data_IF_074349525723
#
_entry.id   IF_074349525723
#
_cell.length_a   1.000
_cell.length_b   1.000
_cell.length_c   1.000
_cell.angle_alpha   90.00
_cell.angle_beta   90.00
_cell.angle_gamma   90.00
#
_symmetry.space_group_name_H-M   'P 1'
#
loop_
_entity.id
_entity.type
_entity.pdbx_description
1 polymer ?
#
# COMPACT_ATOMS: atom_id res chain seq x y z
N UNK A 1 -17.45 -42.28 -56.57
CA UNK A 1 -18.00 -41.01 -56.80
C UNK A 1 -18.75 -40.91 -55.20
N UNK A 2 -18.33 -40.38 -54.20
CA UNK A 2 -18.55 -40.14 -53.11
C UNK A 2 -18.72 -38.68 -52.41
N UNK A 3 -19.92 -37.89 -53.10
CA UNK A 3 -20.41 -36.67 -52.29
C UNK A 3 -19.96 -36.39 -51.50
N UNK A 4 -19.33 -34.94 -50.53
CA UNK A 4 -18.86 -34.82 -49.08
C UNK A 4 -19.54 -33.30 -49.16
N UNK A 5 -20.77 -33.38 -48.07
CA UNK A 5 -22.25 -32.45 -48.14
C UNK A 5 -20.72 -31.14 -47.14
N UNK A 6 -20.46 -30.30 -47.52
CA UNK A 6 -19.84 -28.89 -46.70
C UNK A 6 -21.08 -28.30 -46.01
N UNK A 7 -21.45 -28.68 -44.37
CA UNK A 7 -22.19 -28.13 -42.94
C UNK A 7 -21.74 -26.68 -43.14
N UNK A 8 -22.43 -25.50 -43.65
CA UNK A 8 -21.67 -24.40 -42.95
C UNK A 8 -21.87 -24.07 -41.67
N UNK A 9 -20.26 -23.60 -41.65
CA UNK A 9 -19.62 -23.44 -40.00
C UNK A 9 -20.72 -22.02 -39.60
N UNK A 10 -21.53 -22.47 -39.22
CA UNK A 10 -22.03 -20.72 -38.31
C UNK A 10 -21.21 -19.42 -37.81
N UNK A 11 -21.09 -18.64 -38.30
CA UNK A 11 -20.22 -17.39 -38.25
C UNK A 11 -20.24 -16.74 -36.88
N UNK A 12 -19.76 -16.93 -35.78
CA UNK A 12 -20.31 -16.06 -34.64
C UNK A 12 -20.21 -14.50 -35.14
N UNK A 13 -21.61 -14.03 -34.39
CA UNK A 13 -21.37 -12.50 -34.71
C UNK A 13 -19.92 -12.20 -34.29
N UNK A 14 -19.43 -11.29 -35.46
CA UNK A 14 -17.88 -10.23 -35.04
C UNK A 14 -18.89 -9.25 -33.88
N UNK A 15 -17.98 -9.46 -32.82
CA UNK A 15 -18.27 -8.53 -31.93
C UNK A 15 -17.66 -7.34 -32.31
N UNK A 16 -18.40 -5.76 -31.86
CA UNK A 16 -18.07 -5.01 -32.64
C UNK A 16 -16.45 -4.17 -32.08
N UNK A 17 -15.49 -3.96 -32.35
CA UNK A 17 -14.25 -3.65 -31.79
C UNK A 17 -14.44 -2.07 -30.85
N UNK A 18 -14.14 -2.17 -29.85
CA UNK A 18 -13.84 -1.72 -28.93
C UNK A 18 -12.81 0.08 -28.90
N UNK A 19 -13.31 1.42 -29.17
CA UNK A 19 -11.92 2.06 -29.36
C UNK A 19 -11.99 2.96 -29.00
N UNK A 20 -10.67 3.77 -28.47
CA UNK A 20 -10.34 4.62 -27.10
C UNK A 20 -9.12 4.77 -26.95
N UNK A 21 -9.13 5.65 -25.97
CA UNK A 21 -7.55 5.80 -25.19
C UNK A 21 -6.80 5.11 -24.04
N UNK A 22 -6.25 4.45 -24.19
CA UNK A 22 -6.07 3.93 -23.07
C UNK A 22 -4.76 4.61 -22.00
N UNK A 23 -5.22 4.43 -20.99
CA UNK A 23 -4.41 5.10 -19.70
C UNK A 23 -4.07 3.49 -18.88
N UNK A 24 -3.29 4.04 -17.61
CA UNK A 24 -2.86 4.02 -16.22
C UNK A 24 -2.34 2.37 -16.39
N UNK A 25 -1.83 1.54 -17.12
CA UNK A 25 -1.33 0.61 -17.16
C UNK A 25 -0.50 -0.13 -16.35
N UNK A 26 -1.17 -1.22 -15.67
CA UNK A 26 -0.76 -1.71 -14.08
C UNK A 26 0.43 -2.71 -14.83
N UNK A 27 1.23 -2.54 -13.31
CA UNK A 27 2.12 -3.73 -13.39
C UNK A 27 1.56 -5.27 -14.00
N UNK A 28 2.37 -6.61 -14.54
CA UNK A 28 1.55 -8.04 -14.44
C UNK A 28 1.36 -8.34 -12.98
N UNK A 29 0.12 -8.82 -12.70
CA UNK A 29 -0.16 -9.45 -11.38
C UNK A 29 -0.69 -10.83 -11.92
N UNK A 30 -0.39 -11.48 -10.40
CA UNK A 30 -0.64 -13.18 -10.56
C UNK A 30 -2.17 -12.72 -9.83
N UNK A 31 -3.04 -14.16 -10.55
CA UNK A 31 -4.53 -14.53 -10.25
C UNK A 31 -4.10 -15.45 -9.29
N UNK A 32 -5.10 -15.66 -8.21
CA UNK A 32 -5.39 -17.10 -7.53
C UNK A 32 -5.12 -18.40 -8.20
N UNK A 33 -5.72 -18.42 -9.35
CA UNK A 33 -5.34 -19.71 -10.51
C UNK A 33 -3.99 -19.59 -11.26
N UNK A 34 -3.13 -18.93 -10.62
CA UNK A 34 -1.79 -18.97 -11.19
C UNK A 34 -2.16 -18.00 -12.22
N UNK A 35 -3.38 -17.19 -13.23
CA UNK A 35 -3.38 -16.82 -14.58
C UNK A 35 -2.56 -15.57 -14.25
N UNK A 36 -1.88 -15.26 -15.08
CA UNK A 36 -0.78 -13.62 -15.09
C UNK A 36 -1.95 -13.19 -16.07
N UNK A 37 -2.11 -11.73 -15.37
CA UNK A 37 -2.62 -10.62 -16.02
C UNK A 37 -2.44 -8.99 -15.88
N UNK A 38 -2.68 -8.15 -16.30
CA UNK A 38 -2.74 -6.86 -16.11
C UNK A 38 -4.11 -5.89 -16.31
N UNK A 39 -4.28 -4.95 -15.44
CA UNK A 39 -5.24 -3.99 -15.97
C UNK A 39 -5.03 -2.62 -16.44
N UNK A 40 -5.68 -2.23 -17.19
CA UNK A 40 -5.68 -0.60 -17.91
C UNK A 40 -6.98 0.06 -17.48
N UNK A 41 -7.05 1.06 -17.76
CA UNK A 41 -8.07 2.09 -17.98
C UNK A 41 -8.34 2.33 -19.42
N UNK A 42 -9.54 2.32 -20.20
CA UNK A 42 -9.79 2.89 -21.30
C UNK A 42 -10.61 4.13 -21.66
N UNK A 43 -10.66 4.97 -22.22
CA UNK A 43 -11.26 5.99 -22.35
C UNK A 43 -12.25 5.35 -23.59
N UNK A 44 -13.76 5.04 -23.28
CA UNK A 44 -14.92 5.30 -24.75
C UNK A 44 -15.38 6.00 -25.15
N UNK A 45 -15.33 7.43 -24.39
CA UNK A 45 -16.06 8.47 -24.94
C UNK A 45 -15.56 9.75 -24.17
N UNK A 46 -16.34 10.66 -24.44
CA UNK A 46 -16.48 12.13 -23.50
C UNK A 46 -16.39 11.61 -22.03
N UNK A 47 -15.40 11.67 -21.39
CA UNK A 47 -15.90 11.28 -19.82
C UNK A 47 -16.47 9.77 -19.33
N UNK A 48 -16.31 8.76 -20.35
CA UNK A 48 -16.23 7.39 -20.17
C UNK A 48 -15.04 6.66 -19.71
N UNK A 49 -14.86 5.94 -18.76
CA UNK A 49 -13.70 5.31 -18.92
C UNK A 49 -14.50 3.91 -18.38
N UNK A 50 -13.21 2.96 -19.21
CA UNK A 50 -13.62 1.23 -18.77
C UNK A 50 -12.90 0.75 -18.25
N UNK A 51 -12.98 -0.17 -17.31
CA UNK A 51 -11.85 -1.61 -16.97
C UNK A 51 -11.27 -2.16 -18.07
N UNK A 52 -10.20 -2.29 -18.37
CA UNK A 52 -9.31 -3.46 -19.12
C UNK A 52 -8.51 -5.06 -18.57
N UNK A 53 -8.99 -5.25 -18.67
CA UNK A 53 -8.28 -6.64 -17.97
C UNK A 53 -7.93 -7.49 -18.90
N UNK A 54 -6.49 -7.50 -19.17
CA UNK A 54 -5.72 -8.45 -20.18
C UNK A 54 -5.15 -9.44 -19.57
N UNK A 55 -5.60 -10.55 -19.81
CA UNK A 55 -4.81 -11.96 -19.60
C UNK A 55 -3.50 -12.29 -20.67
N UNK A 56 -3.23 -11.11 -21.39
CA UNK A 56 -1.85 -11.71 -22.15
C UNK A 56 -0.97 -10.83 -21.83
N UNK A 57 0.09 -11.29 -20.83
CA UNK A 57 0.83 -10.19 -20.40
C UNK A 57 2.08 -9.62 -21.21
N UNK A 58 2.32 -10.22 -22.86
CA UNK A 58 3.11 -10.11 -23.63
C UNK A 58 2.57 -8.64 -24.49
N UNK A 59 1.55 -8.33 -24.31
CA UNK A 59 0.70 -7.23 -25.09
C UNK A 59 0.59 -6.43 -23.52
N UNK A 60 1.61 -6.10 -22.66
CA UNK A 60 1.52 -4.65 -22.23
C UNK A 60 2.48 -4.08 -22.42
N UNK A 61 3.36 -4.24 -22.84
CA UNK A 61 4.05 -3.16 -24.20
C UNK A 61 3.74 -2.19 -24.93
N UNK A 62 2.73 -2.99 -25.43
CA UNK A 62 2.37 -2.38 -26.72
C UNK A 62 0.93 -1.08 -25.97
N UNK A 63 0.46 -1.74 -24.71
CA UNK A 63 -0.74 -1.09 -24.12
C UNK A 63 -0.04 0.28 -23.51
N UNK A 64 1.49 -0.26 -22.42
CA UNK A 64 2.26 1.20 -22.13
C UNK A 64 2.79 1.66 -23.60
N UNK A 65 2.92 2.05 -24.04
CA UNK A 65 3.54 2.32 -25.58
C UNK A 65 2.08 3.59 -26.32
N UNK A 66 0.85 2.73 -26.45
CA UNK A 66 -0.16 3.38 -26.71
C UNK A 66 -0.58 4.53 -25.40
N UNK A 67 -0.34 4.59 -24.58
CA UNK A 67 -0.88 5.19 -23.13
C UNK A 67 0.48 6.51 -23.42
N UNK A 68 1.72 6.02 -23.33
CA UNK A 68 2.36 7.09 -23.33
C UNK A 68 2.38 8.18 -24.54
N UNK A 69 2.39 7.63 -25.55
CA UNK A 69 2.53 8.29 -27.16
C UNK A 69 1.13 9.07 -27.04
N UNK A 70 -0.11 9.05 -26.40
CA UNK A 70 -1.62 9.36 -26.28
C UNK A 70 -2.58 8.62 -27.28
N UNK A 71 -2.24 7.68 -27.61
CA UNK A 71 -2.50 6.87 -29.14
C UNK A 71 -3.91 6.12 -28.91
N UNK A 72 -4.48 6.68 -29.82
CA UNK A 72 -6.29 5.58 -30.22
C UNK A 72 -5.51 4.69 -30.18
N UNK A 73 -6.41 3.84 -30.00
CA UNK A 73 -6.30 1.99 -30.27
C UNK A 73 -7.49 1.57 -30.15
N UNK A 74 -8.06 0.54 -31.41
CA UNK A 74 -8.88 -0.76 -31.04
C UNK A 74 -8.17 -1.77 -30.98
N UNK A 75 -9.55 -2.34 -29.88
CA UNK A 75 -9.12 -3.54 -29.37
C UNK A 75 -10.08 -4.58 -30.37
N UNK A 76 -9.87 -5.64 -31.01
CA UNK A 76 -10.13 -6.34 -31.96
C UNK A 76 -10.93 -8.06 -31.28
N UNK A 77 -11.99 -8.81 -31.24
CA UNK A 77 -12.03 -9.76 -30.28
C UNK A 77 -11.82 -9.74 -28.77
N UNK A 78 -11.87 -8.57 -28.28
CA UNK A 78 -12.61 -8.10 -27.17
C UNK A 78 -13.51 -7.95 -26.28
N UNK A 79 -13.85 -9.06 -25.41
CA UNK A 79 -15.20 -9.56 -24.83
C UNK A 79 -15.84 -8.16 -23.62
N UNK A 80 -16.82 -7.57 -24.25
CA UNK A 80 -18.07 -7.04 -23.04
C UNK A 80 -18.53 -7.84 -22.10
N UNK A 81 -17.83 -7.61 -20.69
CA UNK A 81 -18.39 -8.35 -19.55
C UNK A 81 -19.14 -7.64 -18.72
N UNK A 82 -20.40 -8.01 -17.79
CA UNK A 82 -20.62 -6.84 -17.15
C UNK A 82 -19.90 -6.33 -16.28
N UNK A 83 -19.68 -5.33 -15.72
CA UNK A 83 -18.74 -4.50 -15.24
C UNK A 83 -18.95 -5.05 -13.59
N UNK A 84 -17.58 -5.38 -12.67
CA UNK A 84 -17.77 -6.18 -11.39
C UNK A 84 -17.59 -4.50 -10.27
N UNK A 85 -17.47 -3.56 -10.93
CA UNK A 85 -17.55 -2.03 -10.35
C UNK A 85 -18.66 -1.37 -10.20
N UNK A 86 -19.24 -1.03 -11.32
CA UNK A 86 -20.21 -0.11 -11.72
C UNK A 86 -21.55 -1.17 -12.44
N UNK A 87 -23.24 -1.44 -12.05
CA UNK A 87 -23.78 -1.93 -11.92
C UNK A 87 -24.01 -0.85 -13.42
N UNK A 88 -24.60 -1.67 -14.31
CA UNK A 88 -25.07 -1.14 -15.56
C UNK A 88 -23.83 -0.61 -16.59
N UNK A 89 -23.09 -1.24 -16.22
CA UNK A 89 -21.63 -1.02 -17.31
C UNK A 89 -20.81 -2.15 -17.42
N UNK A 90 -19.90 -1.84 -18.44
CA UNK A 90 -19.37 -3.17 -18.91
C UNK A 90 -17.75 -3.17 -18.46
N UNK A 91 -16.83 -4.05 -18.37
CA UNK A 91 -15.46 -4.45 -18.28
C UNK A 91 -15.16 -4.69 -19.66
N UNK A 92 -13.55 -4.16 -20.05
CA UNK A 92 -13.44 -4.76 -21.18
C UNK A 92 -12.31 -6.05 -21.18
N UNK A 93 -12.92 -7.76 -21.25
CA UNK A 93 -11.50 -8.71 -21.44
C UNK A 93 -10.56 -8.73 -22.61
N UNK A 94 -9.53 -8.60 -22.35
CA UNK A 94 -8.85 -8.97 -23.58
C UNK A 94 -7.58 -10.48 -23.39
N UNK A 95 -7.91 -11.36 -24.59
CA UNK A 95 -7.09 -12.24 -24.30
C UNK A 95 -6.11 -12.76 -25.32
N UNK A 96 -5.60 -14.02 -25.67
CA UNK A 96 -4.20 -13.52 -26.87
C UNK A 96 -5.17 -13.96 -27.80
N UNK A 97 -6.41 -14.04 -28.08
CA UNK A 97 -7.02 -13.91 -29.32
C UNK A 97 -7.59 -12.99 -29.86
N UNK A 98 -7.07 -11.76 -28.79
CA UNK A 98 -7.56 -9.76 -28.68
C UNK A 98 -6.31 -9.45 -29.48
N UNK A 99 -6.44 -8.92 -30.49
CA UNK A 99 -5.84 -7.77 -31.35
C UNK A 99 -5.51 -6.05 -30.60
N UNK A 100 -4.55 -5.64 -30.67
CA UNK A 100 -4.75 -3.96 -30.37
C UNK A 100 -3.86 -3.63 -31.67
N UNK A 101 -4.69 -2.36 -32.17
CA UNK A 101 -4.28 -1.87 -33.41
C UNK A 101 -4.85 -0.46 -32.97
N UNK A 102 -4.20 0.63 -33.96
CA UNK A 102 -4.18 1.57 -34.04
C UNK A 102 -5.61 2.40 -34.80
N UNK A 103 -6.26 3.00 -33.81
CA UNK A 103 -7.64 3.29 -34.42
C UNK A 103 -7.25 4.64 -35.31
N UNK A 104 -8.16 5.04 -35.97
CA UNK A 104 -8.15 6.46 -36.41
C UNK A 104 -8.82 7.37 -35.33
N UNK A 105 -8.42 8.67 -35.64
CA UNK A 105 -9.09 9.37 -35.17
C UNK A 105 -10.40 9.64 -34.84
N UNK A 106 -10.55 9.81 -33.58
CA UNK A 106 -11.83 9.48 -32.56
C UNK A 106 -12.78 10.70 -32.37
N UNK A 107 -13.69 10.48 -32.48
CA UNK A 107 -14.36 11.79 -32.42
C UNK A 107 -14.59 12.60 -30.76
N UNK A 108 -13.86 11.79 -29.95
CA UNK A 108 -13.58 12.69 -28.84
C UNK A 108 -11.73 13.36 -28.74
N UNK A 109 -11.41 13.80 -28.07
CA UNK A 109 -10.00 14.11 -27.45
C UNK A 109 -9.78 12.96 -26.64
N UNK A 110 -8.17 12.74 -26.32
CA UNK A 110 -7.76 12.14 -25.38
C UNK A 110 -7.82 13.12 -23.81
N UNK A 111 -8.60 12.18 -23.20
CA UNK A 111 -9.02 13.40 -21.34
C UNK A 111 -7.83 12.29 -20.31
N UNK A 112 -7.73 12.94 -19.83
CA UNK A 112 -7.02 12.28 -18.34
C UNK A 112 -8.02 12.19 -17.76
N UNK A 113 -8.08 10.32 -17.03
CA UNK A 113 -8.98 10.29 -16.01
C UNK A 113 -9.01 11.29 -14.91
N UNK A 114 -10.31 11.03 -14.21
CA UNK A 114 -10.91 11.97 -13.26
C UNK A 114 -10.15 11.40 -12.04
N UNK A 115 -9.27 10.42 -11.91
CA UNK A 115 -8.56 10.46 -10.84
C UNK A 115 -7.30 11.04 -10.23
N UNK A 116 -6.99 12.06 -10.76
CA UNK A 116 -6.31 13.48 -10.54
C UNK A 116 -6.99 14.89 -9.56
N UNK A 117 -8.25 14.72 -10.50
CA UNK A 117 -9.30 16.13 -9.64
C UNK A 117 -9.89 15.80 -8.35
N UNK A 118 -9.66 17.37 -7.57
CA UNK A 118 -9.84 16.93 -6.27
C UNK A 118 -11.52 16.40 -5.91
N UNK A 119 -11.81 15.00 -5.40
CA UNK A 119 -12.75 14.69 -4.85
C UNK A 119 -13.24 15.21 -3.81
N UNK A 120 -14.53 15.54 -3.48
CA UNK A 120 -15.09 15.21 -2.03
C UNK A 120 -15.39 13.51 -1.45
N UNK A 121 -15.64 13.63 0.06
CA UNK A 121 -15.61 12.55 0.65
C UNK A 121 -17.53 12.23 0.43
N UNK A 122 -18.28 13.15 0.19
CA UNK A 122 -19.84 12.78 -0.47
C UNK A 122 -19.97 12.17 -1.42
N UNK A 123 -18.99 12.84 -2.72
CA UNK A 123 -19.15 12.40 -4.11
C UNK A 123 -18.18 10.76 -3.83
N UNK A 124 -17.02 10.42 -2.93
CA UNK A 124 -16.90 9.24 -2.81
C UNK A 124 -17.76 8.05 -2.43
N UNK A 125 -18.97 8.70 -1.44
CA UNK A 125 -19.56 7.63 -1.04
C UNK A 125 -20.94 7.38 -1.93
N UNK A 126 -20.84 8.16 -2.87
CA UNK A 126 -22.09 7.51 -4.38
C UNK A 126 -21.59 6.92 -5.10
N UNK A 127 -19.85 6.86 -5.45
CA UNK A 127 -19.45 5.32 -5.64
C UNK A 127 -19.60 4.05 -5.73
N UNK A 128 -19.23 3.11 -6.62
CA UNK A 128 -19.56 1.90 -6.59
C UNK A 128 -18.52 1.10 -6.08
N UNK A 129 -18.43 0.25 -5.33
CA UNK A 129 -17.26 -0.83 -4.98
C UNK A 129 -15.79 -0.63 -6.53
N UNK A 130 -14.85 -0.90 -6.02
CA UNK A 130 -13.36 -0.88 -6.61
C UNK A 130 -12.96 0.19 -7.93
N UNK A 131 -13.82 1.15 -7.24
CA UNK A 131 -14.25 2.28 -8.48
C UNK A 131 -12.21 2.90 -8.03
N UNK A 132 -11.19 3.49 -9.07
CA UNK A 132 -10.21 4.20 -8.84
C UNK A 132 -10.97 5.80 -8.72
N UNK A 133 -10.17 6.27 -7.37
CA UNK A 133 -11.29 7.62 -6.96
C UNK A 133 -10.28 8.75 -6.97
N UNK A 134 -10.54 10.05 -7.39
CA UNK A 134 -9.57 11.30 -7.40
C UNK A 134 -8.67 11.63 -6.42
N UNK A 135 -7.91 12.14 -6.12
CA UNK A 135 -7.34 12.74 -5.20
C UNK A 135 -8.64 13.24 -4.03
N UNK A 136 -8.21 12.81 -2.75
CA UNK A 136 -8.98 13.25 -1.77
C UNK A 136 -8.15 14.16 -0.65
N UNK A 137 -8.42 15.25 -0.22
CA UNK A 137 -8.09 15.96 1.16
C UNK A 137 -9.10 15.65 2.14
N UNK A 138 -8.70 14.87 3.11
CA UNK A 138 -9.18 14.70 4.45
C UNK A 138 -8.40 14.48 5.45
N UNK A 139 -8.64 15.01 7.10
CA UNK A 139 -8.70 14.83 7.89
C UNK A 139 -8.75 13.69 8.56
N UNK A 140 -7.45 13.42 9.23
CA UNK A 140 -7.65 11.94 9.82
C UNK A 140 -8.41 11.98 11.42
N UNK A 141 -9.31 11.19 11.94
CA UNK A 141 -9.86 11.71 13.10
C UNK A 141 -9.40 10.26 13.89
N UNK A 142 -9.24 9.06 14.11
CA UNK A 142 -8.88 7.80 14.84
C UNK A 142 -8.35 6.89 13.71
N UNK A 143 -7.60 6.01 14.08
CA UNK A 143 -7.21 4.66 14.41
C UNK A 143 -8.08 3.62 14.64
N UNK A 144 -8.42 2.37 14.07
CA UNK A 144 -8.24 1.25 14.81
C UNK A 144 -7.43 0.46 14.77
N UNK A 145 -7.48 -0.47 15.79
CA UNK A 145 -6.43 -1.52 15.88
C UNK A 145 -5.84 -1.94 14.71
N UNK A 146 -4.34 -2.39 14.71
CA UNK A 146 -3.87 -2.97 13.29
C UNK A 146 -4.51 -3.51 13.22
N UNK A 147 -4.37 -4.78 11.82
CA UNK A 147 -5.01 -6.19 11.63
C UNK A 147 -3.55 -6.41 10.48
N UNK A 148 -3.25 -8.12 10.66
CA UNK A 148 -2.54 -8.64 9.78
C UNK A 148 -3.24 -9.34 9.14
N UNK A 149 -3.11 -9.98 7.82
CA UNK A 149 -3.61 -10.21 6.75
C UNK A 149 -2.98 -11.31 5.88
N UNK A 150 -3.30 -12.14 5.66
CA UNK A 150 -2.74 -13.14 4.48
C UNK A 150 -3.26 -12.10 3.24
N UNK A 151 -1.88 -12.14 2.26
CA UNK A 151 -2.14 -11.47 0.70
C UNK A 151 -1.69 -12.29 0.15
N UNK A 152 -2.11 -13.12 -0.84
CA UNK A 152 -1.19 -13.97 -1.65
C UNK A 152 -0.14 -15.12 -0.77
N UNK A 153 -0.63 -15.76 0.50
CA UNK A 153 0.25 -15.83 1.35
C UNK A 153 1.33 -15.39 2.41
N UNK A 154 1.52 -13.58 2.20
CA UNK A 154 2.14 -12.76 2.52
C UNK A 154 1.33 -11.87 3.56
N UNK A 155 2.06 -12.37 5.20
CA UNK A 155 1.22 -11.36 5.98
C UNK A 155 1.90 -9.92 5.81
N UNK A 156 0.53 -9.41 5.24
CA UNK A 156 0.36 -8.09 5.03
C UNK A 156 0.13 -7.14 6.16
N UNK A 157 -0.15 -5.75 6.70
CA UNK A 157 -0.23 -5.06 8.03
C UNK A 157 -1.15 -4.34 7.31
N UNK A 158 -2.24 -4.06 7.50
CA UNK A 158 -3.27 -2.92 7.14
C UNK A 158 -3.70 -2.55 8.38
N UNK A 159 -4.24 -1.27 8.56
CA UNK A 159 -5.03 -0.11 9.50
C UNK A 159 -6.11 0.27 8.92
N UNK A 160 -7.00 0.45 9.72
CA UNK A 160 -8.03 2.19 9.09
C UNK A 160 -7.91 2.70 9.84
N UNK A 161 -8.87 3.90 8.82
CA UNK A 161 -8.65 5.32 9.72
C UNK A 161 -9.68 6.05 9.11
N UNK A 162 -10.45 5.99 10.33
CA UNK A 162 -11.61 7.23 10.05
C UNK A 162 -11.19 8.45 9.44
N UNK A 163 -12.03 9.09 8.44
CA UNK A 163 -11.16 10.27 7.53
C UNK A 163 -12.57 11.22 7.53
N UNK A 164 -12.21 12.13 7.61
CA UNK A 164 -13.74 13.54 7.24
C UNK A 164 -13.12 14.39 6.30
N UNK A 165 -14.19 15.21 5.78
CA UNK A 165 -13.79 16.44 5.09
C UNK A 165 -15.12 17.07 5.02
N UNK A 166 -14.70 18.75 5.18
CA UNK A 166 -16.49 18.92 5.11
C UNK A 166 -17.83 18.77 4.47
N UNK A 167 -17.51 17.73 3.42
CA UNK A 167 -18.99 16.95 3.23
C UNK A 167 -18.89 15.70 3.83
N UNK A 168 -18.57 15.03 4.55
CA UNK A 168 -19.12 14.07 4.82
C UNK A 168 -17.83 12.73 5.53
N UNK A 169 -18.07 12.06 6.17
CA UNK A 169 -17.05 10.76 6.99
C UNK A 169 -16.92 9.79 6.14
N UNK A 170 -15.82 8.81 5.58
CA UNK A 170 -15.82 7.54 5.52
C UNK A 170 -14.52 6.91 6.18
N UNK A 171 -14.07 5.81 6.26
CA UNK A 171 -12.85 5.26 6.51
C UNK A 171 -12.23 4.83 5.02
N UNK A 172 -10.55 4.83 5.34
CA UNK A 172 -9.77 4.70 4.73
C UNK A 172 -8.80 3.57 5.22
N UNK A 173 -8.45 2.50 4.71
CA UNK A 173 -7.90 0.95 4.59
C UNK A 173 -6.16 1.19 4.39
N UNK A 174 -5.10 1.90 5.07
CA UNK A 174 -3.90 1.74 4.80
C UNK A 174 -3.12 0.75 4.86
N UNK A 175 -2.06 0.18 4.15
CA UNK A 175 -1.10 -1.02 3.96
C UNK A 175 0.37 -0.85 4.34
N UNK A 176 0.65 -1.48 4.97
CA UNK A 176 2.40 -1.74 5.79
C UNK A 176 2.95 -0.08 5.80
N UNK A 177 3.82 0.01 5.09
CA UNK A 177 4.53 1.51 5.46
C UNK A 177 3.35 2.62 5.22
N UNK A 178 2.58 2.57 4.59
CA UNK A 178 1.48 4.07 4.23
C UNK A 178 0.98 4.23 6.02
N UNK A 179 0.31 3.49 6.63
CA UNK A 179 -0.10 3.51 8.26
C UNK A 179 1.14 4.74 8.63
N UNK A 180 1.94 4.58 8.32
CA UNK A 180 3.43 5.48 9.43
C UNK A 180 2.98 6.55 8.87
N UNK A 181 2.68 6.60 7.67
CA UNK A 181 2.58 8.29 7.06
C UNK A 181 1.41 9.43 6.99
N UNK A 182 0.91 8.74 8.35
CA UNK A 182 -0.65 9.63 8.70
C UNK A 182 -0.61 9.54 9.82
N UNK A 183 -1.05 10.54 10.65
CA UNK A 183 -1.03 10.64 12.43
C UNK A 183 -2.35 11.17 12.07
N UNK A 184 -3.24 10.81 13.41
CA UNK A 184 -4.02 11.19 13.68
C UNK A 184 -4.74 12.98 14.09
N UNK A 185 -5.82 13.53 13.54
CA UNK A 185 -5.82 14.85 14.24
C UNK A 185 -5.20 15.63 12.75
N UNK A 186 -4.17 15.23 11.77
CA UNK A 186 -3.35 15.81 10.86
C UNK A 186 -4.49 15.68 9.57
N UNK A 187 -4.43 16.15 8.60
CA UNK A 187 -4.61 16.87 7.25
C UNK A 187 -3.52 15.93 6.25
N UNK A 188 -4.53 15.31 5.29
CA UNK A 188 -3.70 14.97 3.76
C UNK A 188 -4.35 14.77 2.93
N UNK A 189 -3.92 15.12 1.65
CA UNK A 189 -3.63 14.83 0.38
C UNK A 189 -3.67 13.31 -0.37
N UNK A 190 -4.57 12.09 -0.50
CA UNK A 190 -4.65 11.16 -0.46
C UNK A 190 -4.85 10.88 -2.21
N UNK A 191 -4.31 10.39 -3.21
CA UNK A 191 -4.08 9.78 -4.28
C UNK A 191 -3.84 8.03 -4.65
N UNK A 192 -4.68 7.99 -5.84
CA UNK A 192 -4.30 6.82 -6.42
C UNK A 192 -5.22 5.53 -5.27
N UNK A 193 -6.30 6.31 -5.18
CA UNK A 193 -7.34 5.44 -3.56
C UNK A 193 -8.21 4.41 -4.95
N UNK A 194 -8.87 3.44 -4.44
CA UNK A 194 -10.11 2.52 -4.61
C UNK A 194 -11.28 2.29 -3.64
N UNK A 195 -12.16 2.50 -4.35
CA UNK A 195 -13.43 2.56 -3.54
C UNK A 195 -13.39 0.60 -2.79
N UNK A 196 -14.21 0.41 -1.65
CA UNK A 196 -14.50 -0.61 -1.59
C UNK A 196 -15.67 -0.84 -1.03
N UNK A 197 -16.80 -1.95 -0.47
CA UNK A 197 -17.63 -2.06 0.35
C UNK A 197 -17.32 -2.72 1.52
N UNK A 198 -17.64 -2.13 2.64
CA UNK A 198 -17.99 -2.59 4.32
C UNK A 198 -19.24 -2.74 4.26
N UNK A 199 -19.92 -4.05 4.01
CA UNK A 199 -21.43 -3.89 4.35
C UNK A 199 -21.83 -3.10 3.29
N UNK A 200 -22.96 -1.77 3.98
CA UNK A 200 -23.76 -0.91 3.07
C UNK A 200 -22.47 0.26 2.96
N UNK A 201 -21.46 0.28 3.50
CA UNK A 201 -20.47 1.55 3.40
C UNK A 201 -19.81 1.41 2.33
N UNK A 202 -19.38 2.95 1.94
CA UNK A 202 -18.54 2.80 0.33
C UNK A 202 -17.22 3.72 1.59
N UNK A 203 -15.98 2.67 1.50
CA UNK A 203 -14.80 2.85 2.41
C UNK A 203 -14.09 3.02 1.16
N UNK A 204 -12.61 3.46 1.50
CA UNK A 204 -11.47 3.74 0.51
C UNK A 204 -10.33 3.05 1.13
N UNK A 205 -9.76 1.79 0.47
CA UNK A 205 -8.42 1.70 -0.09
C UNK A 205 -7.43 2.22 -0.32
N UNK A 206 -6.07 2.07 0.07
CA UNK A 206 -4.75 2.38 -0.39
C UNK A 206 -4.43 1.29 -1.61
N UNK A 207 -3.41 1.64 -2.30
CA UNK A 207 -2.52 0.44 -3.17
C UNK A 207 -1.06 0.75 -2.68
N UNK A 208 -0.16 0.24 -3.38
CA UNK A 208 1.16 0.22 -3.37
C UNK A 208 1.40 1.53 -4.12
N UNK A 209 0.94 2.18 -5.05
CA UNK A 209 0.98 3.57 -5.44
C UNK A 209 0.25 4.46 -4.74
N UNK A 210 -0.28 4.61 -3.87
CA UNK A 210 -1.29 5.24 -2.77
C UNK A 210 -0.25 6.58 -2.66
N UNK A 211 0.00 8.05 -2.71
CA UNK A 211 0.73 8.75 -2.71
C UNK A 211 -0.06 9.80 -1.33
N UNK A 212 0.77 10.02 -0.45
CA UNK A 212 0.27 10.64 0.78
C UNK A 212 1.11 11.52 1.03
N UNK A 213 0.64 13.10 1.25
CA UNK A 213 0.99 14.42 1.24
C UNK A 213 0.47 15.04 2.35
N UNK A 214 1.15 15.68 3.00
CA UNK A 214 0.47 16.41 4.11
C UNK A 214 -0.06 17.89 3.43
N UNK A 215 -0.69 18.18 4.44
CA UNK A 215 -1.58 19.87 3.74
C UNK A 215 -2.21 20.35 5.25
N UNK A 216 -2.36 21.64 4.90
CA UNK A 216 -3.48 22.55 5.71
C UNK A 216 -4.27 21.43 6.42
N UNK A 217 -5.63 22.65 7.49
CA UNK A 217 -6.18 21.64 8.05
C UNK A 217 -7.69 21.50 6.90
N UNK A 218 -7.94 20.83 6.17
CA UNK A 218 -9.53 20.39 5.67
C UNK A 218 -10.43 20.97 6.03
N UNK A 219 -10.34 20.22 7.72
CA UNK A 219 -11.76 20.86 8.49
C UNK A 219 -12.59 19.51 8.58
N UNK A 220 -13.49 19.61 8.94
CA UNK A 220 -14.64 18.67 9.40
C UNK A 220 -16.06 18.66 9.29
N UNK A 221 -16.95 17.87 8.99
CA UNK A 221 -18.12 18.08 9.03
C UNK A 221 -18.76 18.61 10.55
N UNK A 222 -20.45 19.25 10.79
CA UNK A 222 -20.74 19.28 12.28
C UNK A 222 -21.08 18.78 13.22
N UNK A 223 -20.74 17.35 12.25
CA UNK A 223 -21.23 16.02 13.53
C UNK A 223 -20.39 14.61 12.84
N UNK A 224 -19.39 14.30 13.61
CA UNK A 224 -18.07 12.94 13.56
C UNK A 224 -18.30 12.10 14.55
N UNK A 225 -18.81 10.75 13.84
CA UNK A 225 -18.79 10.10 14.31
C UNK A 225 -17.37 9.06 15.02
N UNK A 226 -16.83 8.82 16.02
CA UNK A 226 -16.10 8.37 16.20
C UNK A 226 -16.40 6.61 16.75
N UNK A 227 -15.37 5.78 16.20
CA UNK A 227 -15.43 4.56 16.27
C UNK A 227 -15.10 4.21 17.86
N UNK A 228 -15.65 2.91 18.42
CA UNK A 228 -15.35 2.42 19.90
C UNK A 228 -13.89 1.58 19.35
N UNK A 229 -13.02 2.21 20.01
CA UNK A 229 -11.75 1.36 19.72
C UNK A 229 -11.44 0.89 20.94
N UNK A 230 -10.99 -0.47 20.83
CA UNK A 230 -10.43 -1.12 21.71
C UNK A 230 -9.24 -0.62 22.29
N UNK A 231 -8.71 -0.82 23.77
CA UNK A 231 -7.39 -0.01 24.21
C UNK A 231 -6.35 -0.93 23.69
N UNK A 232 -4.89 -0.46 23.94
CA UNK A 232 -3.79 -1.50 23.55
C UNK A 232 -3.66 -2.01 24.62
N UNK A 233 -3.00 -2.79 25.20
CA UNK A 233 -2.07 -2.97 26.49
C UNK A 233 -0.80 -2.93 26.49
N UNK A 234 0.05 -2.63 27.20
CA UNK A 234 1.70 -2.67 27.82
C UNK A 234 2.06 -3.66 28.91
N UNK A 235 2.73 -4.83 27.89
CA UNK A 235 3.36 -5.66 28.10
C UNK A 235 4.94 -5.00 28.22
N UNK A 236 5.32 -5.91 29.72
CA UNK A 236 7.02 -5.52 29.97
C UNK A 236 7.62 -6.74 30.22
N UNK A 237 8.80 -7.17 30.02
CA UNK A 237 8.99 -8.69 30.10
C UNK A 237 10.36 -8.71 29.19
N UNK A 238 11.15 -9.76 29.76
CA UNK A 238 12.11 -10.36 29.05
C UNK A 238 12.37 -11.05 27.53
N UNK A 239 12.93 -10.99 26.59
CA UNK A 239 12.66 -11.76 25.40
C UNK A 239 13.73 -12.80 25.70
N UNK A 240 13.42 -13.84 25.56
CA UNK A 240 13.43 -15.41 25.30
C UNK A 240 13.66 -15.70 23.74
N UNK A 241 12.67 -15.35 22.76
CA UNK A 241 12.74 -15.84 21.55
C UNK A 241 12.44 -14.89 20.92
N UNK A 242 12.91 -14.83 19.69
CA UNK A 242 12.58 -13.70 18.56
C UNK A 242 12.76 -14.18 17.06
N UNK A 243 11.94 -13.99 16.20
CA UNK A 243 11.99 -14.15 14.46
C UNK A 243 11.87 -12.92 13.94
N UNK A 244 12.25 -12.45 12.94
CA UNK A 244 12.47 -11.65 12.19
C UNK A 244 12.35 -11.69 10.56
N UNK A 245 11.14 -11.80 10.23
CA UNK A 245 11.55 -11.61 8.26
C UNK A 245 11.47 -10.79 8.14
N UNK A 246 12.40 -10.13 6.80
CA UNK A 246 12.85 -9.26 6.48
C UNK A 246 12.43 -9.38 4.87
N UNK A 247 11.14 -8.80 4.22
CA UNK A 247 10.86 -9.13 2.68
C UNK A 247 11.15 -7.97 1.62
N UNK A 248 12.78 -7.50 1.28
CA UNK A 248 12.96 -6.81 0.21
C UNK A 248 12.08 -6.78 -0.92
N UNK A 249 12.14 -5.55 -1.18
CA UNK A 249 11.41 -5.91 -2.91
C UNK A 249 11.84 -4.44 -3.41
N UNK A 250 12.09 -4.45 -4.54
CA UNK A 250 13.20 -4.03 -5.69
C UNK A 250 12.29 -2.10 -6.00
N UNK A 251 12.43 -0.85 -5.41
CA UNK A 251 11.74 0.19 -5.71
C UNK A 251 11.92 0.21 -7.30
N UNK A 252 12.30 -0.24 -8.26
CA UNK A 252 11.46 0.39 -9.27
C UNK A 252 10.82 -0.99 -9.89
N UNK A 253 10.88 -1.92 -9.86
CA UNK A 253 10.09 -2.90 -10.75
C UNK A 253 9.31 -3.60 -9.04
N UNK A 254 9.16 -3.47 -8.12
CA UNK A 254 8.39 -4.14 -6.94
C UNK A 254 8.45 -5.43 -7.04
N UNK A 255 9.29 -6.13 -7.56
CA UNK A 255 9.60 -7.59 -7.37
C UNK A 255 10.23 -7.52 -6.03
N UNK A 256 9.80 -8.57 -5.21
CA UNK A 256 10.14 -9.26 -3.82
C UNK A 256 11.91 -9.95 -4.45
N UNK A 257 12.52 -9.62 -3.76
CA UNK A 257 13.71 -10.34 -3.38
C UNK A 257 13.87 -11.16 -2.55
N UNK A 258 14.92 -12.59 -2.71
CA UNK A 258 15.13 -13.83 -1.65
C UNK A 258 16.27 -13.83 -1.35
N UNK A 259 17.12 -13.37 -2.19
CA UNK A 259 19.00 -13.75 -2.09
C UNK A 259 19.51 -12.00 -1.47
N UNK A 260 19.16 -11.49 -1.14
CA UNK A 260 19.55 -10.19 -0.25
C UNK A 260 20.79 -10.80 0.62
N UNK A 261 21.76 -11.06 0.20
CA UNK A 261 22.70 -11.46 1.42
C UNK A 261 23.05 -10.38 2.33
N UNK A 262 22.96 -10.87 3.36
CA UNK A 262 22.83 -10.29 4.87
C UNK A 262 24.51 -9.89 5.19
N UNK A 263 24.41 -8.24 5.89
CA UNK A 263 25.37 -7.05 5.37
C UNK A 263 26.37 -6.97 4.27
N UNK A 264 25.34 -7.12 3.17
CA UNK A 264 25.28 -6.65 1.70
C UNK A 264 25.15 -5.31 1.85
N UNK A 265 26.32 -4.10 1.04
CA UNK A 265 26.00 -3.07 0.75
C UNK A 265 24.80 -2.68 -0.48
N UNK A 266 25.02 -3.56 -1.25
CA UNK A 266 24.82 -3.75 -2.72
C UNK A 266 23.55 -4.84 -3.09
N UNK A 267 22.72 -4.60 -3.81
CA UNK A 267 22.45 -5.80 -4.54
C UNK A 267 21.47 -5.78 -5.49
N UNK A 268 22.21 -6.84 -6.53
CA UNK A 268 21.45 -6.70 -8.18
C UNK A 268 19.90 -7.55 -8.08
N UNK A 269 18.79 -6.16 -8.34
CA UNK A 269 17.57 -6.86 -8.37
C UNK A 269 17.55 -8.82 -9.22
N UNK A 270 16.78 -9.11 -8.27
CA UNK A 270 16.83 -10.43 -9.35
C UNK A 270 15.91 -10.77 -10.44
N UNK A 271 15.35 -9.12 -10.32
CA UNK A 271 14.15 -9.20 -12.34
C UNK A 271 14.55 -8.61 -13.11
N UNK A 272 14.74 -7.56 -12.37
CA UNK A 272 14.92 -6.10 -13.51
C UNK A 272 16.45 -5.97 -13.66
N UNK A 273 17.59 -6.30 -12.92
CA UNK A 273 19.28 -6.60 -13.04
C UNK A 273 19.82 -4.90 -12.77
N UNK A 274 18.69 -4.21 -11.73
CA UNK A 274 20.00 -3.54 -11.62
C UNK A 274 20.44 -3.56 -10.38
N UNK A 275 21.79 -3.05 -10.52
CA UNK A 275 22.30 -2.68 -9.19
C UNK A 275 21.95 -1.87 -8.46
N UNK A 276 21.69 -1.93 -7.12
CA UNK A 276 21.10 -0.39 -6.05
C UNK A 276 22.06 -1.08 -4.71
N UNK A 277 21.91 0.45 -4.41
CA UNK A 277 22.41 0.15 -2.60
C UNK A 277 21.08 -1.11 -1.99
N UNK A 278 21.70 -1.51 -0.75
CA UNK A 278 20.59 -2.37 -0.30
C UNK A 278 19.79 -1.61 0.70
N UNK A 279 20.06 -0.97 1.14
CA UNK A 279 19.12 0.62 1.80
C UNK A 279 18.02 1.18 0.80
N UNK A 280 18.40 1.34 -0.67
CA UNK A 280 16.86 1.68 -1.37
C UNK A 280 16.04 0.55 -1.77
N UNK A 281 16.10 -0.78 -1.20
CA UNK A 281 14.87 -1.48 -1.53
C UNK A 281 14.06 -0.80 -0.03
N UNK A 282 12.99 -1.80 -0.72
CA UNK A 282 11.81 -1.28 -0.03
C UNK A 282 11.71 -2.33 1.26
N UNK A 283 11.19 -2.62 2.21
CA UNK A 283 11.65 -3.46 3.32
C UNK A 283 10.31 -3.86 3.66
N UNK A 284 10.13 -4.77 4.15
CA UNK A 284 8.58 -5.37 4.90
C UNK A 284 8.98 -6.36 6.08
N UNK A 285 8.40 -5.98 7.03
CA UNK A 285 8.53 -7.12 8.49
C UNK A 285 7.72 -7.81 8.74
N UNK A 286 7.94 -8.84 9.53
CA UNK A 286 7.06 -9.88 9.90
C UNK A 286 8.10 -10.67 11.11
N UNK A 287 6.87 -11.21 12.32
CA UNK A 287 7.71 -11.91 12.96
C UNK A 287 6.76 -11.96 14.14
N UNK A 288 8.05 -13.21 15.24
CA UNK A 288 6.94 -13.31 16.58
C UNK A 288 8.16 -12.96 18.03
N UNK A 289 7.37 -12.97 18.57
CA UNK A 289 8.20 -12.37 19.75
C UNK A 289 7.46 -13.59 20.93
N UNK A 290 8.65 -14.07 21.85
CA UNK A 290 8.48 -14.83 22.88
C UNK A 290 8.84 -14.17 24.07
N UNK A 291 7.78 -13.83 24.72
CA UNK A 291 7.95 -12.82 26.03
C UNK A 291 8.01 -13.37 27.76
N UNK A 292 9.20 -13.31 28.62
CA UNK A 292 8.07 -13.41 30.12
C UNK A 292 8.26 -12.20 30.70
N UNK A 293 7.09 -12.08 30.47
CA UNK A 293 6.42 -10.87 31.51
C UNK A 293 7.48 -11.27 33.09
N UNK A 294 7.58 -9.86 33.76
CA UNK A 294 7.87 -9.87 35.17
C UNK A 294 7.51 -10.78 36.15
N UNK A 295 5.48 -11.16 35.51
CA UNK A 295 4.61 -12.06 36.70
C UNK A 295 5.24 -13.01 36.49
N UNK A 296 6.36 -13.77 35.33
CA UNK A 296 6.68 -14.89 34.85
C UNK A 296 5.76 -16.16 33.88
N UNK A 297 4.53 -15.37 33.23
CA UNK A 297 3.93 -15.77 32.38
C UNK A 297 4.89 -15.29 31.23
N UNK A 298 4.46 -16.67 30.16
CA UNK A 298 5.62 -16.98 28.75
C UNK A 298 4.18 -16.15 27.33
N UNK A 299 4.44 -15.19 27.02
CA UNK A 299 3.49 -14.36 25.87
C UNK A 299 4.10 -14.74 24.58
N UNK A 300 3.66 -15.52 23.63
CA UNK A 300 3.73 -15.78 21.94
C UNK A 300 3.06 -14.27 21.13
N UNK A 301 3.76 -13.60 20.96
CA UNK A 301 3.04 -12.42 20.59
C UNK A 301 3.93 -12.20 18.61
N UNK A 302 2.83 -11.51 17.96
CA UNK A 302 3.16 -11.15 16.50
C UNK A 302 3.50 -9.89 16.21
N UNK A 303 4.66 -10.06 15.27
CA UNK A 303 5.29 -8.48 15.47
C UNK A 303 4.50 -7.64 14.07
N UNK A 304 4.07 -6.72 14.10
CA UNK A 304 3.86 -6.21 12.81
C UNK A 304 4.81 -5.50 12.07
N UNK A 305 4.56 -5.68 10.84
CA UNK A 305 5.72 -4.39 10.33
C UNK A 305 6.15 -2.90 10.37
N UNK A 306 5.04 -1.83 10.78
CA UNK A 306 4.91 -0.78 11.73
C UNK A 306 5.92 -0.87 12.84
N UNK A 307 5.46 -1.85 13.92
CA UNK A 307 6.42 -2.00 14.98
C UNK A 307 7.68 -2.10 15.08
N UNK A 308 8.08 -3.08 14.00
CA UNK A 308 9.35 -3.16 13.24
C UNK A 308 10.36 -1.94 12.82
N UNK A 309 9.41 -1.44 11.68
CA UNK A 309 9.91 -0.25 11.26
C UNK A 309 10.22 0.81 12.36
N UNK A 310 9.25 1.01 13.22
CA UNK A 310 9.65 2.60 14.45
C UNK A 310 10.74 1.83 15.08
N UNK A 311 10.61 0.58 15.21
CA UNK A 311 12.22 -0.01 16.38
C UNK A 311 13.35 0.90 15.53
N UNK A 312 13.78 0.32 14.18
CA UNK A 312 14.44 0.69 13.52
C UNK A 312 15.17 1.74 12.92
N UNK A 313 14.13 2.48 12.91
CA UNK A 313 13.80 4.02 12.50
C UNK A 313 14.83 5.16 14.24
N UNK A 314 13.66 4.50 15.27
CA UNK A 314 14.33 5.01 16.58
C UNK A 314 15.06 4.78 17.12
N UNK A 315 15.69 3.68 16.95
CA UNK A 315 17.03 3.15 17.66
C UNK A 315 18.09 3.11 16.51
N UNK A 316 18.35 3.86 14.98
CA UNK A 316 19.12 4.48 14.21
C UNK A 316 19.93 2.83 13.73
N UNK A 317 19.10 1.99 13.44
CA UNK A 317 19.29 0.61 13.10
C UNK A 317 19.13 0.82 11.30
N UNK A 318 18.96 1.85 10.36
CA UNK A 318 18.98 1.67 9.27
C UNK A 318 19.81 0.74 8.36
N UNK A 319 20.62 0.94 8.82
CA UNK A 319 22.15 0.29 8.20
C UNK A 319 21.75 -1.23 8.15
N UNK A 320 21.30 -1.83 9.18
CA UNK A 320 20.79 -3.67 9.16
C UNK A 320 19.32 -3.64 8.92
N UNK A 321 18.83 -2.77 8.63
CA UNK A 321 17.16 -2.68 7.86
C UNK A 321 16.59 -3.94 7.45
N UNK A 322 18.01 -4.91 6.58
CA UNK A 322 17.76 -5.66 5.34
C UNK A 322 18.24 -7.09 5.82
N UNK A 323 18.84 -7.03 7.29
CA UNK A 323 19.30 -8.00 7.85
C UNK A 323 18.53 -8.20 8.78
N UNK A 324 17.76 -9.36 8.99
CA UNK A 324 16.89 -9.93 9.76
C UNK A 324 17.30 -10.15 11.33
N UNK A 325 18.51 -11.24 10.70
CA UNK A 325 19.31 -12.06 12.25
C UNK A 325 20.36 -11.00 12.89
N UNK A 326 20.79 -9.98 12.34
CA UNK A 326 21.07 -8.92 12.85
C UNK A 326 19.88 -8.03 14.29
N UNK A 327 18.75 -7.99 13.45
CA UNK A 327 18.07 -7.59 14.10
C UNK A 327 17.34 -8.14 15.29
N UNK A 328 17.28 -9.40 15.30
CA UNK A 328 16.97 -10.54 16.08
C UNK A 328 18.07 -10.31 17.42
N UNK A 329 19.35 -10.04 16.92
CA UNK A 329 20.66 -10.15 18.02
C UNK A 329 19.89 -8.88 18.43
N UNK A 330 20.09 -8.01 18.26
CA UNK A 330 19.76 -6.02 18.69
C UNK A 330 18.91 -6.62 19.69
N UNK A 331 17.60 -7.06 19.08
CA UNK A 331 16.37 -7.15 20.38
C UNK A 331 16.60 -8.47 21.40
N UNK A 332 17.35 -9.47 20.98
CA UNK A 332 18.13 -10.15 22.19
C UNK A 332 18.75 -9.69 22.88
N UNK A 333 19.21 -8.55 22.55
CA UNK A 333 20.37 -7.80 23.55
C UNK A 333 19.83 -7.41 24.36
N UNK A 334 18.61 -6.63 24.49
CA UNK A 334 17.75 -5.69 25.38
C UNK A 334 17.60 -6.70 26.43
N UNK A 335 17.68 -6.10 27.88
CA UNK A 335 17.76 -6.77 29.37
C UNK A 335 16.04 -6.50 29.67
N UNK A 336 15.41 -5.81 28.82
CA UNK A 336 13.78 -6.00 29.27
C UNK A 336 13.21 -5.22 27.62
N UNK A 337 11.80 -5.49 27.33
CA UNK A 337 11.04 -4.90 26.34
C UNK A 337 10.53 -4.53 26.64
N UNK A 338 9.56 -3.06 26.29
CA UNK A 338 7.99 -2.90 26.55
C UNK A 338 7.74 -2.87 25.53
N UNK A 339 6.36 -3.78 24.91
CA UNK A 339 5.65 -3.73 23.88
C UNK A 339 4.34 -3.15 24.32
N UNK A 340 3.77 -2.39 23.30
CA UNK A 340 2.30 -2.43 23.22
C UNK A 340 1.51 -3.63 22.08
N UNK A 341 0.30 -4.10 22.78
CA UNK A 341 -0.15 -5.71 22.50
C UNK A 341 -1.60 -4.63 22.00
N UNK A 342 -1.85 -5.26 20.63
CA UNK A 342 -3.53 -4.49 20.28
C UNK A 342 -4.74 -5.82 21.11
N UNK A 343 -5.73 -5.77 20.91
CA UNK A 343 -6.84 -6.85 21.59
C UNK A 343 -6.70 -7.76 20.11
N UNK A 344 -5.93 -7.55 19.30
CA UNK A 344 -5.81 -9.29 18.47
C UNK A 344 -4.56 -10.04 18.70
N UNK A 345 -3.69 -9.72 19.68
CA UNK A 345 -2.40 -10.16 20.38
C UNK A 345 -1.33 -9.55 19.13
N UNK A 346 -1.57 -8.44 18.59
CA UNK A 346 -0.60 -7.87 17.73
C UNK A 346 0.70 -6.79 18.25
N UNK A 347 1.82 -6.89 18.25
CA UNK A 347 2.88 -5.79 18.98
C UNK A 347 2.69 -4.79 17.66
N UNK A 348 2.35 -3.75 18.06
CA UNK A 348 1.83 -2.02 17.77
C UNK A 348 3.00 -1.48 17.77
N UNK A 349 3.59 -1.32 18.34
CA UNK A 349 5.06 -0.82 19.31
C UNK A 349 5.72 -1.27 20.19
N UNK A 350 7.26 -1.32 20.33
CA UNK A 350 8.28 -1.91 21.25
C UNK A 350 9.31 -1.47 20.86
N UNK A 351 10.20 -1.39 22.16
CA UNK A 351 11.30 -1.06 22.58
C UNK A 351 12.09 -1.29 23.72
N UNK A 352 13.11 -0.60 23.89
CA UNK A 352 13.58 -0.85 25.66
C UNK A 352 13.32 -0.69 26.65
N UNK A 353 12.70 -1.55 27.72
CA UNK A 353 11.84 -1.50 28.75
C UNK A 353 12.96 -0.43 29.50
N UNK A 354 11.80 0.48 30.53
CA UNK A 354 12.67 1.25 31.09
C UNK A 354 12.78 0.14 32.59
N UNK A 355 14.13 0.73 33.34
CA UNK A 355 13.82 -0.09 34.61
C UNK A 355 13.03 0.16 35.34
N UNK A 356 12.21 -0.41 36.23
CA UNK A 356 11.33 -0.17 37.59
C UNK A 356 13.04 0.59 37.92
N UNK A 357 12.06 1.71 38.28
CA UNK A 357 12.87 2.55 39.54
C UNK A 357 12.86 1.93 40.64
N UNK A 358 13.82 1.59 41.33
CA UNK A 358 13.98 0.96 42.96
C UNK A 358 13.68 2.27 43.57
N UNK A 359 12.19 2.36 44.20
CA UNK A 359 11.66 3.36 44.89
C UNK A 359 12.08 3.10 46.34
N UNK A 360 13.09 3.56 46.56
CA UNK A 360 14.17 3.49 47.67
C UNK A 360 14.96 4.30 48.41
N UNK A 361 14.15 5.38 48.80
CA UNK A 361 14.66 6.32 50.09
C UNK A 361 16.25 7.89 49.48
N UNK A 362 15.79 9.19 49.82
CA UNK A 362 16.66 9.83 49.50
C UNK A 362 17.57 9.92 50.45
N UNK A 363 18.61 10.87 50.00
CA UNK A 363 19.66 11.96 50.88
C UNK A 363 20.34 13.15 49.84
N UNK A 364 20.35 14.01 50.07
CA UNK A 364 20.11 15.58 49.89
C UNK A 364 22.18 16.06 49.64
N UNK A 365 22.37 17.14 48.94
CA UNK A 365 23.59 17.78 48.65
C UNK A 365 24.15 17.38 47.06
N UNK A 366 25.03 18.42 46.97
CA UNK A 366 24.94 20.21 46.68
C UNK A 366 25.51 20.23 45.74
N UNK A 367 25.30 21.70 45.37
CA UNK A 367 25.43 22.70 44.05
C UNK A 367 27.07 22.85 43.05
N UNK A 368 26.85 22.59 42.15
CA UNK A 368 27.99 23.22 41.62
C UNK A 368 28.52 23.65 40.66
N UNK A 369 27.92 24.24 39.18
CA UNK A 369 28.92 24.78 38.22
C UNK A 369 28.54 24.09 36.60
N UNK A 370 28.44 25.64 35.86
CA UNK A 370 28.21 26.14 34.79
C UNK A 370 27.97 25.14 33.35
N UNK A 371 27.38 25.75 32.57
CA UNK A 371 27.05 25.42 31.54
C UNK A 371 27.70 24.89 30.13
N UNK A 372 27.87 24.35 29.39
CA UNK A 372 28.22 24.23 27.69
C UNK A 372 26.37 24.20 26.95
N UNK A 373 26.79 25.07 26.06
CA UNK A 373 26.10 25.32 24.79
C UNK A 373 26.46 24.10 23.90
N UNK A 374 25.49 23.06 23.45
CA UNK A 374 25.83 22.42 22.40
C UNK A 374 24.51 22.25 21.24
N UNK A 375 25.03 23.24 20.56
CA UNK A 375 23.97 23.60 18.88
C UNK A 375 23.92 21.77 18.76
N UNK A 376 22.62 21.68 18.54
CA UNK A 376 22.22 20.07 18.06
C UNK A 376 21.68 20.37 17.03
N UNK A 377 22.81 19.91 15.78
CA UNK A 377 22.84 20.00 14.38
C UNK A 377 21.77 19.71 13.70
N UNK A 378 21.32 19.85 13.07
CA UNK A 378 19.36 19.89 12.29
C UNK A 378 20.06 19.13 11.30
N UNK A 379 19.77 17.79 11.39
CA UNK A 379 19.79 16.94 9.83
C UNK A 379 18.75 16.81 9.22
N UNK A 380 19.03 17.70 8.38
CA UNK A 380 17.66 17.72 7.40
C UNK A 380 17.83 16.71 6.22
N UNK A 381 16.53 15.92 6.11
CA UNK A 381 15.79 14.81 5.60
C UNK A 381 15.90 15.65 4.71
N UNK A 382 16.80 15.16 3.32
CA UNK A 382 16.47 15.54 2.29
C UNK A 382 15.82 15.50 0.93
N UNK A 383 14.36 16.48 0.99
CA UNK A 383 13.33 16.35 -0.07
C UNK A 383 14.46 16.69 -1.37
N UNK A 384 14.22 15.60 -2.09
CA UNK A 384 15.02 16.36 -3.84
C UNK A 384 13.66 16.40 -4.30
N UNK A 385 13.73 17.80 -4.22
CA UNK A 385 12.85 18.64 -5.80
C UNK A 385 13.89 17.97 -6.92
N UNK A 386 12.87 17.87 -7.69
CA UNK A 386 13.03 17.17 -8.71
C UNK A 386 12.68 18.27 -9.46
N UNK A 387 13.42 19.59 -10.00
CA UNK A 387 12.86 20.96 -10.94
C UNK A 387 14.53 20.56 -12.46
N UNK A 388 14.15 21.00 -13.39
CA UNK A 388 14.86 20.69 -14.51
C UNK A 388 15.86 19.79 -14.78
N UNK A 389 15.74 19.47 -16.14
CA UNK A 389 14.64 19.82 -17.52
C UNK A 389 14.83 18.47 -18.47
#
# INVERSE_FOLDING_TARGET
MKMATHSPTKRKPEEDPITGYLHEVSPVKTSWRNVSYFDATMQTDQGDYKRVVCFSPEKRAAFQQATDNKQSVKLINAQKTISSSNPGTFDVLVSSRSSVEAAEQLSFPWREPRTTEKVSIADVLALGPRQRVGAIEARVLQATANRVVPLNGVPSELRMFEICDPTGQTALTLWDRQILSVQEGKSYRFAALSTRKEGDRTVLTGSPQTAITAVGDVGQPPSVKMPAVAGDETVVGQVTGVQIVVKPRCRRCHAGQESVAARSTTHRCERCGILQHTNAYVFTYSGVFILVTRNGEELSLTLTNSAVFNYVRDNYLARMAHDGPSLEEEVMGLSELEATVNGEGLIVRFGPGVPAEVSGSAKQERAGGRGRDLRAGRVVFAECDDTNT
#
